data_IF_564220044560
#
_entry.id   IF_564220044560
#
_cell.length_a   1.000
_cell.length_b   1.000
_cell.length_c   1.000
_cell.angle_alpha   90.00
_cell.angle_beta   90.00
_cell.angle_gamma   90.00
#
_symmetry.space_group_name_H-M   'P 1'
#
loop_
_entity.id
_entity.type
_entity.pdbx_description
1 polymer ?
#
# COMPACT_ATOMS: atom_id res chain seq x y z
N UNK A 1 -17.30 -0.31 3.75
CA UNK A 1 -16.75 -1.76 4.53
C UNK A 1 -17.37 -2.87 3.49
N UNK A 2 -18.42 -3.16 3.03
CA UNK A 2 -18.94 -4.82 2.50
C UNK A 2 -18.42 -5.07 1.18
N UNK A 3 -17.73 -4.19 0.52
CA UNK A 3 -17.37 -4.20 -0.61
C UNK A 3 -16.05 -4.53 -0.75
N UNK A 4 -14.99 -4.15 0.05
CA UNK A 4 -13.84 -4.37 0.49
C UNK A 4 -13.34 -5.91 0.88
N UNK A 5 -15.02 -6.28 1.67
CA UNK A 5 -14.58 -7.66 2.47
C UNK A 5 -15.10 -8.65 1.23
N UNK A 6 -15.92 -8.43 0.61
CA UNK A 6 -16.25 -9.18 -0.85
C UNK A 6 -14.76 -9.41 -1.74
N UNK A 7 -14.20 -8.10 -2.10
CA UNK A 7 -12.96 -7.72 -3.19
C UNK A 7 -11.82 -9.21 -2.10
N UNK A 8 -11.63 -8.40 -1.01
CA UNK A 8 -10.77 -9.79 0.14
C UNK A 8 -11.06 -11.11 0.10
N UNK A 9 -12.22 -11.29 0.37
CA UNK A 9 -13.04 -12.78 -0.47
C UNK A 9 -12.79 -13.07 -1.31
N UNK A 10 -12.86 -13.12 -2.02
CA UNK A 10 -13.03 -13.31 -3.94
C UNK A 10 -11.24 -13.34 -4.11
N UNK A 11 -10.18 -12.62 -3.64
CA UNK A 11 -9.15 -12.65 -3.57
C UNK A 11 -8.37 -13.91 -3.04
N UNK A 12 -8.76 -14.10 -1.66
CA UNK A 12 -8.38 -15.21 -1.07
C UNK A 12 -8.75 -16.18 -1.41
N UNK A 13 -10.24 -16.75 -2.02
CA UNK A 13 -10.62 -17.48 -2.82
C UNK A 13 -9.88 -18.03 -3.80
N UNK A 14 -9.99 -16.89 -4.66
CA UNK A 14 -8.83 -17.10 -6.01
C UNK A 14 -7.36 -17.97 -5.33
N UNK A 15 -6.63 -17.22 -4.33
CA UNK A 15 -5.14 -17.98 -3.80
C UNK A 15 -5.57 -19.28 -3.15
N UNK A 16 -7.07 -19.63 -2.53
CA UNK A 16 -7.16 -21.01 -2.33
C UNK A 16 -7.18 -21.99 -3.05
N UNK A 17 -8.18 -21.31 -4.52
CA UNK A 17 -7.99 -22.11 -5.50
C UNK A 17 -6.93 -22.33 -6.31
N UNK A 18 -5.84 -21.61 -6.09
CA UNK A 18 -4.33 -21.73 -6.57
C UNK A 18 -3.44 -22.82 -5.81
N UNK A 19 -3.85 -22.96 -4.63
CA UNK A 19 -3.61 -23.67 -3.79
C UNK A 19 -4.01 -25.08 -3.63
N UNK A 20 -5.39 -25.43 -3.74
CA UNK A 20 -6.15 -26.55 -4.15
C UNK A 20 -5.51 -27.18 -5.63
N UNK A 21 -5.02 -26.18 -6.62
CA UNK A 21 -4.62 -26.51 -8.23
C UNK A 21 -3.03 -27.19 -7.97
N UNK A 22 -2.47 -26.66 -7.24
CA UNK A 22 -1.47 -27.21 -6.60
C UNK A 22 -0.73 -28.25 -5.92
N UNK A 23 -2.12 -28.61 -4.83
CA UNK A 23 -2.15 -29.95 -4.07
C UNK A 23 -2.69 -30.74 -5.25
N UNK A 24 -3.54 -31.04 -5.86
CA UNK A 24 -3.99 -31.67 -6.93
C UNK A 24 -2.86 -32.26 -7.91
N UNK A 25 -2.15 -31.74 -8.49
CA UNK A 25 -1.17 -31.26 -9.08
C UNK A 25 0.28 -32.49 -8.83
N UNK A 26 0.26 -31.96 -7.34
CA UNK A 26 1.83 -32.97 -5.88
C UNK A 26 1.40 -34.34 -6.36
N UNK A 27 -0.50 -34.64 -5.60
CA UNK A 27 -1.13 -35.71 -6.07
C UNK A 27 -1.08 -36.58 -7.36
N UNK A 28 -1.42 -36.08 -8.00
CA UNK A 28 -1.43 -36.54 -9.84
C UNK A 28 0.08 -36.79 -9.82
N UNK A 29 0.99 -36.39 -9.53
CA UNK A 29 2.31 -36.59 -10.15
C UNK A 29 3.13 -37.84 -8.95
N UNK A 30 2.51 -37.76 -7.94
CA UNK A 30 2.75 -39.38 -7.06
C UNK A 30 2.65 -40.17 -7.55
N UNK A 31 0.90 -40.03 -8.18
CA UNK A 31 0.19 -41.59 -8.68
C UNK A 31 0.72 -41.90 -10.30
N UNK A 32 1.42 -40.66 -10.79
CA UNK A 32 1.79 -40.40 -12.41
C UNK A 32 3.26 -41.18 -12.39
N UNK A 33 4.23 -41.26 -11.20
CA UNK A 33 5.43 -41.97 -10.93
C UNK A 33 5.41 -43.03 -10.46
N UNK A 34 4.27 -43.52 -9.82
CA UNK A 34 4.39 -44.79 -9.17
C UNK A 34 3.95 -46.34 -10.35
N UNK A 35 3.20 -45.93 -11.62
CA UNK A 35 3.02 -47.06 -12.22
C UNK A 35 3.05 -46.43 -14.11
N UNK A 36 4.31 -46.00 -14.39
CA UNK A 36 4.38 -45.61 -15.86
C UNK A 36 5.25 -45.55 -16.73
N UNK A 37 5.06 -46.29 -18.01
CA UNK A 37 6.22 -46.58 -19.37
C UNK A 37 6.32 -45.12 -19.67
N UNK A 38 7.81 -45.68 -20.40
CA UNK A 38 8.43 -44.66 -21.16
C UNK A 38 7.60 -43.61 -22.22
N UNK A 39 6.59 -44.34 -23.01
CA UNK A 39 5.76 -43.74 -23.62
C UNK A 39 4.81 -42.50 -23.35
N UNK A 40 4.72 -42.94 -22.17
CA UNK A 40 3.61 -42.13 -21.50
C UNK A 40 4.01 -41.18 -20.41
N UNK A 41 5.47 -41.24 -20.61
CA UNK A 41 6.59 -39.95 -19.72
C UNK A 41 6.22 -38.58 -20.61
N UNK A 42 6.74 -39.16 -21.94
CA UNK A 42 7.11 -38.74 -23.20
C UNK A 42 5.59 -37.59 -23.44
N UNK A 43 4.69 -38.37 -23.76
CA UNK A 43 2.95 -37.90 -24.28
C UNK A 43 2.74 -36.98 -22.95
N UNK A 44 3.33 -37.11 -21.53
CA UNK A 44 3.11 -36.04 -20.59
C UNK A 44 3.61 -35.16 -20.30
N UNK A 45 4.77 -34.72 -21.38
CA UNK A 45 6.35 -33.87 -21.49
C UNK A 45 4.89 -32.84 -22.21
N UNK A 46 4.46 -33.60 -23.52
CA UNK A 46 3.42 -32.68 -24.51
C UNK A 46 2.60 -31.93 -23.89
N UNK A 47 1.63 -32.80 -22.78
CA UNK A 47 0.53 -31.74 -22.41
C UNK A 47 0.78 -30.61 -21.63
N UNK A 48 -0.49 -29.99 -22.02
CA UNK A 48 -1.26 -28.90 -20.87
C UNK A 48 -0.71 -28.92 -19.29
N UNK A 49 -0.61 -30.39 -18.60
CA UNK A 49 -0.31 -30.78 -17.59
C UNK A 49 1.36 -30.98 -17.45
N UNK A 50 2.21 -30.37 -18.40
CA UNK A 50 3.51 -30.56 -17.81
C UNK A 50 4.03 -29.92 -16.47
N UNK A 51 5.26 -30.57 -15.67
CA UNK A 51 5.25 -29.87 -14.41
C UNK A 51 5.84 -28.07 -15.07
N UNK A 52 6.43 -28.37 -16.28
CA UNK A 52 7.03 -26.98 -16.19
C UNK A 52 5.89 -25.77 -16.94
N UNK A 53 5.38 -26.21 -17.68
CA UNK A 53 4.22 -25.33 -17.83
C UNK A 53 3.43 -24.75 -17.13
N UNK A 54 3.07 -25.80 -16.33
CA UNK A 54 2.38 -25.88 -14.97
C UNK A 54 3.12 -24.71 -14.23
N UNK A 55 4.14 -24.88 -13.91
CA UNK A 55 5.37 -23.65 -13.07
C UNK A 55 4.71 -22.33 -13.76
N UNK A 56 5.03 -22.35 -14.81
CA UNK A 56 4.80 -21.13 -15.83
C UNK A 56 3.53 -20.52 -15.64
N UNK A 57 2.53 -21.01 -15.89
CA UNK A 57 1.43 -20.82 -16.07
C UNK A 57 0.71 -20.41 -14.56
N UNK A 58 1.03 -20.96 -13.28
CA UNK A 58 0.87 -20.66 -11.77
C UNK A 58 1.87 -19.33 -11.30
N UNK A 59 3.23 -18.75 -11.86
CA UNK A 59 3.78 -18.42 -11.30
C UNK A 59 3.52 -16.93 -12.33
N UNK A 60 2.93 -16.88 -13.61
CA UNK A 60 2.08 -16.27 -14.34
C UNK A 60 0.83 -15.48 -13.53
N UNK A 61 -0.01 -16.48 -13.32
CA UNK A 61 -0.88 -16.75 -12.11
C UNK A 61 -0.95 -15.57 -10.71
N UNK A 62 0.41 -16.17 -10.09
CA UNK A 62 1.39 -15.54 -9.05
C UNK A 62 1.05 -14.06 -9.29
N UNK A 63 1.93 -13.67 -10.58
CA UNK A 63 2.29 -12.32 -10.93
C UNK A 63 1.36 -11.57 -11.17
N UNK A 64 0.02 -11.77 -11.71
CA UNK A 64 -1.34 -11.22 -11.94
C UNK A 64 -1.99 -10.77 -10.75
N UNK A 65 -1.99 -12.01 -9.59
CA UNK A 65 -2.54 -12.38 -8.43
C UNK A 65 -1.44 -11.05 -7.91
N UNK A 66 -0.69 -10.82 -7.74
CA UNK A 66 0.18 -9.46 -6.88
C UNK A 66 0.03 -8.31 -7.42
N UNK A 67 -0.38 -7.98 -8.73
CA UNK A 67 -0.63 -7.05 -9.53
C UNK A 67 -1.75 -7.03 -9.33
N UNK A 68 -2.81 -7.56 -9.37
CA UNK A 68 -4.19 -7.06 -8.96
C UNK A 68 -4.45 -6.76 -7.05
N UNK A 69 -3.58 -7.20 -6.51
CA UNK A 69 -4.08 -7.09 -5.03
C UNK A 69 -3.76 -6.33 -4.23
N UNK A 70 -2.58 -5.87 -5.16
CA UNK A 70 -1.40 -4.42 -4.39
C UNK A 70 -1.67 -3.37 -4.88
N UNK A 71 -2.68 -2.54 -5.06
CA UNK A 71 -3.10 -1.39 -5.73
C UNK A 71 -3.51 -0.48 -4.88
N UNK A 72 -4.35 -1.49 -3.83
CA UNK A 72 -5.28 -0.99 -2.60
C UNK A 72 -5.28 -1.72 -1.47
N UNK A 73 -4.23 -0.83 -0.04
CA UNK A 73 -4.05 -1.72 1.11
C UNK A 73 -4.86 -0.36 2.37
N UNK A 74 -5.88 -0.37 2.50
CA UNK A 74 -6.99 0.17 3.65
C UNK A 74 -6.26 -0.97 4.57
N UNK A 75 -5.99 -0.29 6.35
CA UNK A 75 -6.17 -0.92 7.65
C UNK A 75 -6.85 -0.11 8.37
N UNK A 76 -7.81 1.24 7.42
CA UNK A 76 -8.29 2.51 8.14
C UNK A 76 -9.36 1.53 9.82
N UNK A 77 -9.14 2.43 10.41
CA UNK A 77 -9.36 2.44 11.83
C UNK A 77 -9.41 1.51 12.58
N UNK A 78 -7.99 0.66 11.76
CA UNK A 78 -7.86 -0.56 12.96
C UNK A 78 -6.78 -0.48 14.40
N UNK A 79 -8.08 -0.47 15.20
CA UNK A 79 -7.47 -0.19 16.93
C UNK A 79 -6.75 -1.55 17.35
N UNK A 80 -6.04 -2.37 16.70
CA UNK A 80 -5.43 -3.75 17.25
C UNK A 80 -3.61 -3.95 16.62
N UNK A 81 -4.06 -2.88 15.42
CA UNK A 81 -2.20 -3.22 14.41
C UNK A 81 -1.44 -2.62 15.07
N UNK A 82 -0.30 -3.26 15.66
CA UNK A 82 0.56 -2.15 16.32
C UNK A 82 1.94 -2.08 15.23
N UNK A 83 1.82 -2.43 14.54
CA UNK A 83 3.18 -2.45 13.35
C UNK A 83 2.42 -2.84 11.76
N UNK A 84 2.74 -2.22 11.28
CA UNK A 84 2.59 -2.71 9.47
C UNK A 84 4.02 -3.08 9.53
N UNK A 85 4.66 -4.36 8.17
CA UNK A 85 5.61 -4.73 7.95
C UNK A 85 6.48 -3.77 6.92
N UNK A 86 7.93 -3.68 6.78
CA UNK A 86 8.44 -2.92 5.62
C UNK A 86 8.11 -3.85 4.25
N UNK A 87 7.84 -4.78 4.97
CA UNK A 87 7.27 -5.66 3.19
C UNK A 87 6.36 -4.75 2.13
N UNK A 88 5.73 -4.13 2.68
CA UNK A 88 4.57 -3.54 1.72
C UNK A 88 5.21 -2.41 1.09
N UNK A 89 6.75 -2.24 1.44
CA UNK A 89 7.13 -0.92 0.26
C UNK A 89 7.69 -1.85 -0.77
N UNK A 90 7.73 -3.04 -1.04
CA UNK A 90 7.99 -4.18 -2.07
C UNK A 90 6.53 -3.34 -2.84
N UNK A 91 5.55 -3.01 -2.27
CA UNK A 91 4.43 -3.54 -3.58
C UNK A 91 4.33 -2.22 -4.31
N UNK A 92 5.07 -2.20 -5.48
CA UNK A 92 5.09 -1.25 -6.30
C UNK A 92 4.28 -0.72 -7.02
N UNK A 93 3.39 -2.07 -7.37
CA UNK A 93 2.42 -1.16 -7.43
C UNK A 93 1.03 -0.71 -6.72
N UNK A 94 1.16 -0.52 -5.47
CA UNK A 94 0.31 0.05 -4.90
C UNK A 94 -0.57 1.63 -4.90
N UNK A 95 -0.90 2.12 -5.30
CA UNK A 95 -2.01 3.57 -5.38
C UNK A 95 -2.39 3.69 -4.39
N UNK A 96 -3.04 2.94 -3.38
CA UNK A 96 -3.57 3.53 -2.65
C UNK A 96 -3.52 2.79 -1.18
N UNK A 97 -2.80 3.70 0.04
CA UNK A 97 -1.86 3.20 1.25
C UNK A 97 -3.18 3.92 2.51
N UNK A 98 -4.30 3.08 3.02
CA UNK A 98 -4.76 3.85 4.00
C UNK A 98 -4.68 3.63 5.69
N UNK A 99 -3.95 4.05 6.30
CA UNK A 99 -3.51 3.65 7.70
C UNK A 99 -4.09 5.07 8.54
N UNK A 100 -4.95 5.43 8.30
CA UNK A 100 -5.96 6.31 8.75
C UNK A 100 -6.65 5.71 10.27
N UNK A 101 -6.47 6.35 11.13
CA UNK A 101 -7.50 5.63 12.51
C UNK A 101 -6.86 4.67 13.00
N UNK A 102 -5.43 4.36 12.69
CA UNK A 102 -4.55 3.35 13.32
C UNK A 102 -3.96 3.47 14.16
N UNK A 103 -4.94 4.06 15.51
CA UNK A 103 -4.12 4.97 16.70
C UNK A 103 -3.46 4.18 17.38
N UNK A 104 -2.91 2.41 17.27
CA UNK A 104 -2.40 1.56 18.28
C UNK A 104 -1.08 1.52 17.14
N UNK A 105 -0.87 1.89 16.06
CA UNK A 105 0.00 2.26 15.19
C UNK A 105 1.50 2.42 15.86
N UNK A 106 2.50 1.94 15.88
CA UNK A 106 3.66 2.56 16.99
C UNK A 106 4.46 3.02 15.86
N UNK A 107 5.01 2.55 14.48
CA UNK A 107 5.94 3.42 13.97
C UNK A 107 5.35 2.88 12.59
N UNK A 108 5.61 4.13 11.57
CA UNK A 108 5.03 4.01 10.02
C UNK A 108 6.10 3.01 9.35
N UNK A 109 5.60 2.46 8.31
CA UNK A 109 6.40 1.75 7.68
C UNK A 109 7.52 2.61 6.90
N UNK A 110 9.20 1.73 7.36
CA UNK A 110 10.03 2.52 7.00
C UNK A 110 10.26 2.58 5.14
N UNK A 111 10.53 3.71 4.47
CA UNK A 111 11.16 3.32 3.12
C UNK A 111 9.61 3.78 1.95
N UNK A 112 8.88 4.49 2.43
CA UNK A 112 7.01 4.86 1.67
C UNK A 112 7.74 5.53 0.26
N UNK A 113 8.55 5.91 0.11
CA UNK A 113 9.21 6.50 -1.41
C UNK A 113 9.52 5.47 -2.38
N UNK A 114 9.54 4.06 -1.83
CA UNK A 114 9.54 2.99 -2.36
C UNK A 114 8.36 2.72 -3.53
N UNK A 115 7.00 3.06 -2.98
CA UNK A 115 5.99 2.94 -3.61
C UNK A 115 5.56 4.18 -4.89
N UNK A 116 6.67 3.94 -5.67
CA UNK A 116 6.37 4.54 -7.04
C UNK A 116 5.00 5.09 -7.23
N UNK A 117 4.00 3.87 -7.49
CA UNK A 117 2.93 3.84 -8.05
C UNK A 117 1.88 5.19 -6.99
N UNK A 118 2.17 4.90 -5.79
CA UNK A 118 1.30 5.70 -4.83
C UNK A 118 0.28 7.04 -4.99
N UNK A 119 -0.59 6.91 -5.11
CA UNK A 119 -1.70 8.11 -6.08
C UNK A 119 -2.09 8.69 -4.46
N UNK A 120 -2.60 7.94 -3.37
CA UNK A 120 -3.13 8.27 -2.34
C UNK A 120 -2.19 7.12 -0.90
N UNK A 121 -2.35 8.76 -0.05
CA UNK A 121 -1.89 7.99 1.40
C UNK A 121 -2.33 8.60 2.47
N UNK A 122 -2.96 7.78 3.37
CA UNK A 122 -4.11 7.72 4.62
C UNK A 122 -2.94 7.71 5.84
N UNK A 123 -2.21 8.54 6.45
CA UNK A 123 -1.53 8.03 7.98
C UNK A 123 -1.86 8.89 9.52
N UNK A 124 -1.97 7.81 10.12
CA UNK A 124 -2.19 8.17 11.62
C UNK A 124 -0.65 8.23 12.16
N UNK A 125 -0.56 9.49 12.40
CA UNK A 125 1.46 8.96 12.96
C UNK A 125 1.01 10.10 14.41
N UNK A 126 2.18 9.26 15.32
CA UNK A 126 2.82 9.47 16.39
C UNK A 126 3.54 10.78 16.80
N UNK A 127 4.45 10.62 15.65
CA UNK A 127 5.68 11.22 15.48
C UNK A 127 5.97 12.62 15.37
N UNK A 128 6.12 13.28 16.05
CA UNK A 128 6.72 15.14 16.18
C UNK A 128 6.92 15.75 15.10
N UNK A 129 7.71 14.86 14.33
CA UNK A 129 8.19 15.33 12.44
C UNK A 129 7.87 14.15 11.94
N UNK A 130 7.31 14.27 10.87
CA UNK A 130 7.14 13.18 9.75
C UNK A 130 8.10 13.04 9.19
N UNK A 131 8.47 11.39 8.93
CA UNK A 131 9.99 11.21 8.37
C UNK A 131 9.91 11.56 7.05
N UNK A 132 10.57 12.87 6.91
CA UNK A 132 10.67 13.49 5.33
C UNK A 132 11.13 12.83 4.47
N UNK A 133 12.04 11.66 4.71
CA UNK A 133 13.18 11.22 3.32
C UNK A 133 12.28 9.71 3.69
N UNK A 134 11.01 9.65 3.94
CA UNK A 134 10.60 8.61 3.64
C UNK A 134 9.06 9.11 2.70
N UNK A 135 9.28 9.85 2.52
CA UNK A 135 8.16 10.84 1.80
C UNK A 135 8.45 11.40 0.74
N UNK A 136 9.45 11.71 0.86
CA UNK A 136 10.65 12.87 -0.73
C UNK A 136 10.55 11.87 -1.56
N UNK A 137 9.96 11.96 -2.88
CA UNK A 137 9.99 10.86 -3.82
C UNK A 137 8.56 10.20 -4.46
N UNK A 138 7.79 10.66 -3.63
CA UNK A 138 6.18 10.08 -3.73
C UNK A 138 5.78 11.08 -5.02
N UNK A 139 6.38 11.21 -6.49
CA UNK A 139 6.08 11.77 -7.17
C UNK A 139 4.80 11.25 -8.21
N UNK A 140 3.87 10.30 -7.77
CA UNK A 140 2.56 9.92 -8.09
C UNK A 140 1.49 10.47 -6.80
N UNK A 141 2.19 10.59 -5.77
CA UNK A 141 1.08 10.99 -4.85
C UNK A 141 -0.02 12.07 -5.46
N UNK A 142 -0.95 12.30 -5.29
CA UNK A 142 -2.25 13.19 -5.46
C UNK A 142 -3.22 13.24 -4.16
N UNK A 143 -2.97 12.88 -3.11
CA UNK A 143 -4.09 13.15 -2.02
C UNK A 143 -3.20 12.45 -0.99
N UNK A 144 -2.77 13.44 -0.12
CA UNK A 144 -1.99 13.04 1.21
C UNK A 144 -3.48 13.53 3.08
N UNK A 145 -3.95 12.33 3.35
CA UNK A 145 -4.46 12.53 5.04
C UNK A 145 -3.81 12.69 5.48
N UNK A 146 -3.63 12.96 6.84
CA UNK A 146 -2.48 13.01 7.74
C UNK A 146 -3.45 13.11 8.93
N UNK A 147 -3.12 12.17 9.87
CA UNK A 147 -4.31 12.60 10.97
C UNK A 147 -2.85 12.50 12.48
N UNK A 148 -2.73 13.41 13.28
CA UNK A 148 -2.11 13.27 14.20
C UNK A 148 -2.61 13.65 15.66
N UNK A 149 -3.02 12.90 16.74
CA UNK A 149 -3.09 13.27 17.52
C UNK A 149 -2.84 14.68 18.96
N UNK A 150 -1.42 14.19 19.25
CA UNK A 150 -0.70 14.88 20.26
C UNK A 150 0.23 15.70 19.75
N UNK A 151 1.48 15.27 18.92
CA UNK A 151 3.06 15.88 18.98
C UNK A 151 3.40 16.55 17.29
N UNK A 152 2.47 16.09 16.79
CA UNK A 152 3.15 16.86 15.11
C UNK A 152 3.33 18.32 15.27
N UNK A 153 4.49 18.73 15.09
CA UNK A 153 4.85 19.85 15.46
C UNK A 153 5.04 20.83 14.27
N UNK A 154 5.64 20.16 13.36
CA UNK A 154 5.69 20.95 12.12
C UNK A 154 5.56 19.56 10.66
N UNK A 155 5.42 19.86 9.75
CA UNK A 155 4.92 18.69 8.22
C UNK A 155 5.71 20.04 7.22
N UNK A 156 6.53 18.94 6.70
CA UNK A 156 7.03 19.31 5.41
C UNK A 156 8.21 19.91 4.87
N UNK A 157 8.81 20.22 5.88
CA UNK A 157 10.40 21.49 6.12
C UNK A 157 11.15 20.70 5.02
N UNK A 158 10.71 21.00 3.48
CA UNK A 158 11.50 21.56 2.53
C UNK A 158 11.43 19.83 1.68
N UNK A 159 10.46 19.53 1.68
CA UNK A 159 9.75 18.63 0.86
C UNK A 159 8.85 18.86 -0.66
N UNK A 160 9.33 18.97 -1.51
CA UNK A 160 8.43 19.54 -2.81
C UNK A 160 7.47 17.86 -2.82
N UNK A 161 6.14 18.52 -2.82
CA UNK A 161 4.92 17.25 -3.82
C UNK A 161 4.13 18.59 -4.99
N UNK A 162 4.66 18.32 -6.21
CA UNK A 162 4.70 19.23 -7.26
C UNK A 162 3.14 18.74 -7.89
N UNK A 163 2.70 17.11 -7.60
CA UNK A 163 1.56 16.79 -7.98
C UNK A 163 0.44 16.74 -7.45
N UNK A 164 0.87 17.03 -5.82
CA UNK A 164 -0.40 16.98 -5.11
C UNK A 164 -1.56 17.79 -5.47
N UNK A 165 -3.07 17.06 -5.05
CA UNK A 165 -4.44 17.68 -5.38
C UNK A 165 -4.92 18.14 -4.24
N UNK A 166 -4.73 17.15 -3.64
CA UNK A 166 -5.37 17.45 -1.90
C UNK A 166 -4.71 17.09 -0.88
N UNK A 167 -4.92 18.16 -0.08
CA UNK A 167 -3.92 17.52 1.69
C UNK A 167 -5.00 17.87 2.38
N UNK A 168 -4.94 16.95 3.14
CA UNK A 168 -5.95 16.55 4.24
C UNK A 168 -5.45 16.94 5.65
N UNK A 169 -5.25 17.60 6.59
CA UNK A 169 -4.68 17.09 7.70
C UNK A 169 -5.67 17.49 8.94
N UNK A 170 -5.75 16.75 9.43
CA UNK A 170 -6.79 16.33 11.12
C UNK A 170 -6.95 16.12 11.97
N UNK A 171 -7.17 16.71 13.46
CA UNK A 171 -6.91 16.58 14.65
C UNK A 171 -5.58 16.93 15.16
N UNK A 172 -4.87 17.21 14.77
CA UNK A 172 -3.37 17.92 14.71
C UNK A 172 -2.91 18.95 15.83
N UNK A 173 -3.27 18.97 17.14
CA UNK A 173 -3.34 19.53 18.24
C UNK A 173 -1.76 20.16 18.62
N UNK A 174 -1.06 19.86 17.78
CA UNK A 174 0.02 20.75 17.99
C UNK A 174 0.95 21.48 17.05
N UNK A 175 0.35 21.63 15.71
CA UNK A 175 0.87 21.71 14.72
C UNK A 175 0.44 23.16 14.41
N UNK A 176 1.89 24.45 14.30
CA UNK A 176 1.25 25.52 14.87
C UNK A 176 1.70 26.16 12.63
N UNK A 177 2.27 25.67 12.27
CA UNK A 177 2.44 26.21 10.49
C UNK A 177 2.13 25.17 9.61
N UNK A 178 1.79 24.88 8.48
CA UNK A 178 2.02 24.17 7.40
C UNK A 178 2.53 25.09 6.14
N UNK A 179 3.64 24.79 5.74
CA UNK A 179 4.33 25.57 4.32
C UNK A 179 3.13 25.51 3.46
N UNK A 180 2.69 26.43 2.95
CA UNK A 180 1.63 26.21 2.17
C UNK A 180 2.27 27.03 0.92
N UNK A 181 3.18 27.26 0.55
CA UNK A 181 3.88 28.28 -0.28
C UNK A 181 4.34 27.47 -1.92
N UNK A 182 4.30 28.14 -2.69
CA UNK A 182 4.40 28.09 -4.11
C UNK A 182 5.37 26.19 -4.41
N UNK A 183 6.37 26.88 -3.73
CA UNK A 183 7.65 25.95 -4.01
C UNK A 183 7.26 24.52 -2.89
N UNK A 184 6.32 24.41 -2.56
CA UNK A 184 5.71 23.01 -1.50
C UNK A 184 4.95 22.23 -2.48
N UNK A 185 3.44 22.95 -2.89
CA UNK A 185 2.51 22.82 -3.28
C UNK A 185 2.03 23.45 -4.78
N UNK A 186 2.79 22.69 -5.51
CA UNK A 186 1.82 23.49 -7.25
C UNK A 186 0.74 23.57 -7.86
N UNK A 187 0.29 22.36 -7.39
CA UNK A 187 -1.06 21.96 -7.71
C UNK A 187 -2.16 21.82 -7.05
N UNK A 188 -2.02 22.06 -5.41
CA UNK A 188 -3.06 22.03 -4.73
C UNK A 188 -4.22 22.58 -4.86
N UNK A 189 -5.24 21.68 -5.07
CA UNK A 189 -6.63 22.59 -5.44
C UNK A 189 -7.44 22.11 -4.19
N UNK A 190 -6.83 21.68 -3.24
CA UNK A 190 -8.21 21.30 -1.91
C UNK A 190 -7.47 20.97 -0.69
N UNK A 191 -7.68 21.77 0.07
CA UNK A 191 -6.90 22.05 1.80
C UNK A 191 -8.06 21.87 2.56
N UNK A 192 -8.17 20.30 3.08
CA UNK A 192 -9.20 20.17 4.35
C UNK A 192 -8.18 20.35 5.58
N UNK A 193 -8.96 20.91 6.56
CA UNK A 193 -7.92 21.51 7.60
C UNK A 193 -9.56 21.14 8.70
N UNK A 194 -8.42 19.76 9.52
CA UNK A 194 -9.61 19.48 10.54
C UNK A 194 -9.64 19.61 12.36
N UNK A 195 -9.92 20.04 13.14
CA UNK A 195 -9.91 19.46 14.41
C UNK A 195 -8.35 19.95 14.74
N UNK A 196 -7.52 21.18 14.31
CA UNK A 196 -6.43 21.52 14.25
C UNK A 196 -5.98 23.26 15.03
N UNK A 197 -6.47 23.00 16.43
CA UNK A 197 -6.82 24.15 16.98
C UNK A 197 -5.81 25.11 16.52
N UNK A 198 -4.02 24.72 17.00
CA UNK A 198 -2.78 25.34 17.22
C UNK A 198 -2.70 26.05 15.23
N UNK A 199 -3.22 25.46 14.73
CA UNK A 199 -2.42 25.55 12.96
C UNK A 199 -2.22 27.29 12.55
N UNK A 200 -1.83 28.11 12.21
CA UNK A 200 -2.17 29.34 11.90
C UNK A 200 -1.45 29.35 10.37
N UNK A 201 -2.09 29.21 9.33
CA UNK A 201 -2.14 29.44 8.50
C UNK A 201 -1.75 30.66 7.62
N UNK A 202 -1.68 31.43 8.45
CA UNK A 202 -1.42 33.45 7.67
C UNK A 202 0.01 33.67 7.61
N UNK A 203 0.92 32.93 8.22
CA UNK A 203 2.39 33.17 8.48
C UNK A 203 3.34 32.64 6.95
N UNK A 204 2.72 32.52 6.23
CA UNK A 204 2.89 32.27 4.81
C UNK A 204 3.38 32.91 3.67
N UNK A 205 2.69 34.37 4.01
CA UNK A 205 2.77 35.57 3.54
C UNK A 205 3.92 37.02 3.86
N UNK A 206 4.75 36.58 4.64
CA UNK A 206 5.45 37.31 5.17
C UNK A 206 6.62 37.69 3.85
N UNK A 207 6.83 38.61 3.17
CA UNK A 207 8.16 38.96 2.11
C UNK A 207 8.48 38.05 1.07
#
# INVERSE_FOLDING_TARGET
>A
MRFFVKEIKQVLHDAENMVDEFECERLRNEVANAHVNSRTKVARFFSTSNPLVFRLRMAKQIKELDKRLCRFLSLERNEKIKKVPNSICKLHSLQVLNLVGCTKLEVLPKRLRKLISLRQLGITTKEAVLPENDIVNLNSLKILNIESYENLQSLFVGIKLPILKTLAVAKCGSLKSLPLDINHFTKLETLLVDNCEYLDLTKGYDD
#
